data_IF_068110133909
#
_entry.id   IF_068110133909
#
_cell.length_a   1.000
_cell.length_b   1.000
_cell.length_c   1.000
_cell.angle_alpha   90.00
_cell.angle_beta   90.00
_cell.angle_gamma   90.00
#
_symmetry.space_group_name_H-M   'P 1'
#
loop_
_entity.id
_entity.type
_entity.pdbx_description
1 polymer ?
#
# COMPACT_ATOMS: atom_id res chain seq x y z
N UNK A 1 -34.43 27.04 -14.92
CA UNK A 1 -33.94 26.22 -13.99
C UNK A 1 -32.18 26.23 -13.82
N UNK A 2 -31.65 26.74 -13.10
CA UNK A 2 -30.18 27.08 -12.62
C UNK A 2 -29.69 25.13 -11.93
N UNK A 3 -28.97 24.64 -12.54
CA UNK A 3 -28.28 23.73 -12.31
C UNK A 3 -27.40 24.07 -11.57
N UNK A 4 -27.38 22.91 -10.67
CA UNK A 4 -26.58 23.31 -8.96
C UNK A 4 -24.99 23.26 -9.62
N UNK A 5 -24.43 23.90 -9.01
CA UNK A 5 -22.58 24.09 -9.09
C UNK A 5 -22.51 22.81 -7.86
N UNK A 6 -21.66 22.02 -8.10
CA UNK A 6 -21.27 21.40 -7.41
C UNK A 6 -20.74 21.58 -5.83
N UNK A 7 -21.12 22.05 -4.90
CA UNK A 7 -20.30 22.59 -4.04
C UNK A 7 -18.89 22.20 -4.07
N UNK A 8 -17.96 23.47 -3.86
CA UNK A 8 -16.40 23.23 -3.67
C UNK A 8 -15.83 22.74 -2.10
N UNK A 9 -15.63 21.10 -2.56
CA UNK A 9 -15.01 20.49 -1.53
C UNK A 9 -13.59 21.01 -0.56
N UNK A 10 -13.47 22.03 -1.11
CA UNK A 10 -12.10 22.76 -0.51
C UNK A 10 -12.19 23.02 1.05
N UNK A 11 -13.55 22.91 1.72
CA UNK A 11 -13.54 22.98 3.19
C UNK A 11 -13.83 21.88 4.23
N UNK A 12 -13.72 20.85 3.57
CA UNK A 12 -12.78 19.48 4.62
C UNK A 12 -11.80 19.27 5.43
N UNK A 13 -11.94 19.52 6.06
CA UNK A 13 -10.63 19.37 7.17
C UNK A 13 -10.16 17.73 6.42
N UNK A 14 -8.97 17.97 7.14
CA UNK A 14 -8.53 16.85 6.52
C UNK A 14 -9.00 15.79 7.94
N UNK A 15 -9.40 14.13 7.61
CA UNK A 15 -9.57 13.53 8.69
C UNK A 15 -7.82 13.00 9.20
N UNK A 16 -8.05 12.96 10.18
CA UNK A 16 -6.78 12.50 11.30
C UNK A 16 -6.94 11.09 11.54
N UNK A 17 -6.31 10.30 10.98
CA UNK A 17 -6.93 8.93 12.30
C UNK A 17 -6.49 8.45 13.32
N UNK A 18 -6.55 7.74 13.60
CA UNK A 18 -6.50 7.76 15.12
C UNK A 18 -6.57 6.21 15.77
N UNK A 19 -5.85 4.96 14.04
CA UNK A 19 -6.09 3.83 14.83
C UNK A 19 -4.19 3.86 14.52
N UNK A 20 -3.68 3.09 15.99
CA UNK A 20 -1.99 3.29 16.50
C UNK A 20 -1.80 1.43 15.64
N UNK A 21 -2.42 0.87 15.73
CA UNK A 21 -2.11 -0.62 15.41
C UNK A 21 -1.85 -0.43 14.01
N UNK A 22 -1.17 -1.45 12.90
CA UNK A 22 -1.12 -1.69 11.66
C UNK A 22 -2.26 -1.89 10.64
N UNK A 23 -3.09 -3.18 11.90
CA UNK A 23 -4.61 -3.41 11.29
C UNK A 23 -5.03 -3.35 12.71
N UNK A 24 -6.65 -3.19 12.27
CA UNK A 24 -7.77 -3.38 13.57
C UNK A 24 -7.59 -5.06 14.23
N UNK A 25 -8.35 -4.93 15.15
CA UNK A 25 -8.33 -6.82 15.92
C UNK A 25 -9.71 -7.24 15.27
N UNK A 26 -10.87 -6.47 14.98
CA UNK A 26 -11.81 -6.58 14.69
C UNK A 26 -11.36 -6.94 13.32
N UNK A 27 -11.07 -6.19 12.24
CA UNK A 27 -10.57 -6.73 10.92
C UNK A 27 -9.69 -8.24 10.64
N UNK A 28 -8.72 -8.17 11.74
CA UNK A 28 -7.89 -9.08 11.84
C UNK A 28 -8.72 -10.68 12.17
N UNK A 29 -9.38 -10.47 13.07
CA UNK A 29 -10.03 -11.19 13.08
C UNK A 29 -11.21 -12.06 11.95
N UNK A 30 -11.78 -11.02 11.61
CA UNK A 30 -12.62 -11.16 10.49
C UNK A 30 -12.05 -12.08 9.09
N UNK A 31 -10.64 -11.93 9.38
CA UNK A 31 -9.95 -12.81 8.04
C UNK A 31 -9.90 -13.80 8.17
N UNK A 32 -9.54 -13.97 9.59
CA UNK A 32 -9.19 -15.22 10.56
C UNK A 32 -10.52 -16.43 10.33
N UNK A 33 -11.51 -15.83 10.94
CA UNK A 33 -13.27 -16.42 10.71
C UNK A 33 -13.19 -16.88 8.64
N UNK A 34 -13.02 -15.92 7.52
CA UNK A 34 -13.20 -15.80 6.48
C UNK A 34 -12.15 -16.62 6.30
N UNK A 35 -10.94 -17.15 6.58
CA UNK A 35 -9.69 -18.14 5.96
C UNK A 35 -9.18 -17.51 4.97
N UNK A 36 -8.93 -16.14 5.11
CA UNK A 36 -8.30 -14.80 4.34
C UNK A 36 -7.17 -14.69 5.03
N UNK A 37 -6.39 -15.26 5.71
CA UNK A 37 -5.28 -14.72 6.29
C UNK A 37 -4.18 -14.88 5.81
N UNK A 38 -3.19 -14.26 5.36
CA UNK A 38 -1.59 -14.75 4.34
C UNK A 38 -1.12 -15.74 5.73
N UNK A 39 -0.16 -16.31 5.49
CA UNK A 39 1.18 -17.04 6.30
C UNK A 39 2.14 -16.00 6.84
N UNK A 40 2.24 -14.75 6.40
CA UNK A 40 2.91 -13.77 7.02
C UNK A 40 1.64 -13.23 8.38
N UNK A 41 0.73 -13.57 8.19
CA UNK A 41 -0.57 -12.87 9.74
C UNK A 41 -0.23 -14.19 10.83
N UNK A 42 0.33 -15.20 10.54
CA UNK A 42 0.16 -16.55 10.95
C UNK A 42 0.85 -15.90 12.53
N UNK A 43 0.10 -16.56 13.63
CA UNK A 43 0.56 -16.57 14.78
C UNK A 43 1.45 -18.51 14.94
N UNK A 44 2.98 -17.80 15.17
CA UNK A 44 3.55 -19.18 15.35
C UNK A 44 3.24 -20.20 15.89
N UNK A 45 3.19 -21.57 15.28
CA UNK A 45 2.92 -22.66 16.12
C UNK A 45 1.09 -22.78 15.37
N UNK A 46 0.42 -22.17 14.54
CA UNK A 46 -1.07 -22.80 14.55
C UNK A 46 -0.66 -22.91 12.76
N UNK A 47 0.24 -22.69 12.61
CA UNK A 47 0.37 -22.90 10.38
C UNK A 47 -0.06 -24.13 10.16
N UNK A 48 -0.01 -25.41 11.19
CA UNK A 48 -0.84 -26.60 10.81
C UNK A 48 -2.25 -26.82 10.75
N UNK A 49 -2.88 -26.12 11.66
CA UNK A 49 -4.40 -26.24 11.57
C UNK A 49 -5.15 -25.74 10.55
N UNK A 50 -6.11 -26.37 10.97
CA UNK A 50 -7.14 -25.92 9.96
C UNK A 50 -7.56 -24.81 9.31
N UNK A 51 -7.79 -24.10 10.86
CA UNK A 51 -7.57 -22.43 11.04
C UNK A 51 -6.50 -21.76 11.62
N UNK A 52 -5.60 -21.34 10.80
CA UNK A 52 -4.49 -20.67 11.67
C UNK A 52 -4.98 -19.77 12.39
N UNK A 53 -4.46 -19.25 13.33
CA UNK A 53 -4.82 -18.12 14.31
C UNK A 53 -4.31 -16.86 13.60
N UNK A 54 -4.34 -15.78 13.92
CA UNK A 54 -4.02 -14.49 13.52
C UNK A 54 -2.92 -13.94 14.59
N UNK A 55 -1.91 -13.41 14.39
CA UNK A 55 -0.72 -13.22 15.01
C UNK A 55 -0.93 -10.98 15.09
N UNK A 56 -2.05 -10.68 16.11
CA UNK A 56 -2.41 -9.46 16.11
C UNK A 56 -1.02 -8.09 15.56
N UNK A 57 0.27 -8.64 16.22
CA UNK A 57 1.20 -8.08 16.25
C UNK A 57 1.65 -8.23 14.64
N UNK A 58 1.18 -8.70 13.88
CA UNK A 58 2.03 -9.26 12.01
C UNK A 58 1.15 -8.82 11.58
N UNK A 59 -0.81 -8.42 12.02
CA UNK A 59 -1.43 -8.17 10.99
C UNK A 59 -1.29 -6.66 10.83
N UNK A 60 -1.45 -6.18 9.29
CA UNK A 60 -1.69 -5.21 8.92
C UNK A 60 -2.97 -5.22 7.53
N UNK A 61 -3.40 -4.00 8.07
CA UNK A 61 -4.74 -3.70 7.43
C UNK A 61 -4.49 -3.59 5.76
N UNK A 62 -5.79 -4.89 5.35
CA UNK A 62 -5.89 -4.82 3.40
C UNK A 62 -6.59 -3.81 3.27
N UNK A 63 -6.04 -3.81 1.71
CA UNK A 63 -6.38 -2.82 0.52
C UNK A 63 -8.05 -2.99 0.81
N UNK A 64 -9.00 -1.85 0.97
CA UNK A 64 -10.35 -2.34 0.52
C UNK A 64 -10.94 -1.14 -0.79
N UNK A 65 -11.72 -1.83 -1.94
CA UNK A 65 -11.99 -1.20 -2.83
C UNK A 65 -13.06 -0.17 -1.88
N UNK A 66 -13.18 1.04 -2.57
CA UNK A 66 -13.43 2.27 -2.11
C UNK A 66 -15.36 1.92 -2.71
N UNK A 67 -15.88 1.52 -2.08
CA UNK A 67 -17.12 1.13 -2.84
C UNK A 67 -18.07 3.14 -3.45
N UNK A 68 -18.38 2.94 -4.24
CA UNK A 68 -19.13 4.29 -4.90
C UNK A 68 -20.49 4.70 -4.16
N UNK A 69 -20.29 5.98 -3.69
CA UNK A 69 -21.44 6.21 -2.72
C UNK A 69 -21.26 6.26 -1.43
N UNK A 70 -20.26 5.09 -1.01
CA UNK A 70 -20.32 4.57 0.20
C UNK A 70 -19.34 6.31 1.41
N UNK A 71 -19.74 6.34 2.50
CA UNK A 71 -19.12 7.07 3.32
C UNK A 71 -17.38 6.93 3.59
N UNK A 72 -16.48 8.20 3.53
CA UNK A 72 -15.03 7.81 3.88
C UNK A 72 -14.78 6.98 5.39
N UNK A 73 -13.74 6.09 4.92
CA UNK A 73 -13.17 5.21 6.43
C UNK A 73 -13.30 6.44 7.80
N UNK A 74 -13.92 5.74 9.13
CA UNK A 74 -14.02 6.55 10.32
C UNK A 74 -12.59 6.81 10.58
N UNK A 75 -12.25 8.05 11.13
CA UNK A 75 -10.92 8.24 11.49
C UNK A 75 -10.40 7.29 12.86
N UNK A 76 -11.37 6.02 13.43
CA UNK A 76 -10.76 4.99 14.18
C UNK A 76 -10.18 3.65 13.00
N UNK A 77 -10.90 4.15 11.79
CA UNK A 77 -9.48 2.98 10.72
C UNK A 77 -9.18 3.61 10.11
N UNK A 78 -8.15 4.82 10.06
CA UNK A 78 -7.42 5.64 9.72
C UNK A 78 -6.35 5.56 10.53
N UNK A 79 -4.67 4.78 9.71
CA UNK A 79 -3.75 5.04 10.37
C UNK A 79 -3.22 6.33 10.14
N UNK A 80 -2.23 6.96 11.46
CA UNK A 80 -1.90 8.24 11.01
C UNK A 80 -0.51 8.27 10.54
N UNK A 81 0.27 9.06 10.22
CA UNK A 81 1.06 8.99 9.39
C UNK A 81 2.14 8.21 9.98
N UNK A 82 2.93 8.46 11.51
CA UNK A 82 3.78 7.78 12.04
C UNK A 82 3.45 6.06 12.21
N UNK A 83 2.08 6.04 12.07
CA UNK A 83 1.96 4.07 11.86
C UNK A 83 1.77 4.15 10.42
N UNK A 84 1.38 4.74 9.65
CA UNK A 84 2.03 4.39 8.12
C UNK A 84 3.48 4.17 7.85
N UNK A 85 3.80 5.13 8.33
CA UNK A 85 5.74 4.83 8.04
C UNK A 85 6.06 3.31 8.79
N UNK A 86 6.24 3.48 9.96
CA UNK A 86 6.28 1.91 10.63
C UNK A 86 5.70 0.76 9.86
N UNK A 87 4.31 0.73 9.13
CA UNK A 87 3.60 -0.35 8.72
C UNK A 87 4.65 -0.70 7.05
N UNK A 88 4.97 0.52 6.50
CA UNK A 88 5.55 -0.04 5.73
C UNK A 88 7.21 -0.65 5.73
N UNK A 89 7.84 0.25 6.88
CA UNK A 89 9.23 -0.58 7.44
C UNK A 89 9.26 -2.03 7.45
N UNK A 90 8.25 -2.46 8.27
CA UNK A 90 7.60 -3.75 8.78
C UNK A 90 7.18 -4.62 7.46
N UNK A 91 6.69 -3.74 6.33
CA UNK A 91 6.18 -5.12 5.39
C UNK A 91 7.53 -4.98 4.31
N UNK A 92 8.02 -4.13 4.05
CA UNK A 92 9.45 -4.39 3.41
C UNK A 92 10.36 -5.08 4.36
N UNK A 93 10.58 -4.96 5.59
CA UNK A 93 11.44 -5.91 6.10
C UNK A 93 10.77 -7.56 5.93
N UNK A 94 9.39 -7.66 5.75
CA UNK A 94 8.87 -9.08 5.70
C UNK A 94 9.32 -9.51 4.44
N UNK A 95 9.54 -8.67 2.99
CA UNK A 95 9.81 -9.36 2.00
C UNK A 95 11.25 -9.65 2.17
N UNK A 96 12.33 -9.25 2.98
CA UNK A 96 13.46 -9.78 3.14
C UNK A 96 13.65 -10.63 4.29
N UNK A 97 13.03 -10.25 5.47
CA UNK A 97 13.27 -11.68 6.01
C UNK A 97 12.30 -12.95 6.24
N UNK A 98 11.22 -13.10 5.49
CA UNK A 98 10.67 -14.56 5.43
C UNK A 98 10.88 -15.08 4.01
N UNK A 99 11.93 -15.27 3.71
CA UNK A 99 12.28 -16.33 2.89
C UNK A 99 11.86 -17.99 2.70
N UNK A 100 10.75 -18.33 4.13
CA UNK A 100 10.43 -19.29 4.31
C UNK A 100 9.13 -19.35 3.17
N UNK A 101 8.48 -17.95 2.69
CA UNK A 101 7.29 -17.95 1.99
C UNK A 101 7.64 -17.69 0.65
N UNK A 102 7.36 -18.18 -0.15
CA UNK A 102 7.15 -18.35 -1.26
C UNK A 102 7.48 -16.52 -2.04
N UNK A 103 8.54 -16.09 -3.13
CA UNK A 103 8.04 -14.76 -3.10
C UNK A 103 7.19 -13.93 -3.81
N UNK A 104 6.08 -14.69 -4.91
CA UNK A 104 5.09 -14.54 -4.95
C UNK A 104 4.13 -14.04 -3.63
N UNK A 105 4.08 -15.09 -3.11
CA UNK A 105 2.69 -15.07 -1.83
C UNK A 105 3.00 -13.91 -0.84
N UNK A 106 4.35 -13.42 -0.61
CA UNK A 106 5.32 -12.37 -0.27
C UNK A 106 4.40 -10.72 -0.74
N UNK A 107 4.81 -10.43 -2.02
CA UNK A 107 4.57 -10.07 -3.31
C UNK A 107 2.90 -9.72 -3.38
N UNK A 108 2.35 -10.49 -3.59
CA UNK A 108 0.92 -10.57 -3.21
C UNK A 108 -0.02 -9.42 -1.94
N UNK A 109 0.96 -10.31 -1.16
CA UNK A 109 0.84 -9.82 0.43
C UNK A 109 0.96 -8.45 0.81
N UNK A 110 2.33 -8.21 0.52
CA UNK A 110 2.88 -6.59 0.63
C UNK A 110 2.34 -5.73 -0.38
N UNK A 111 2.14 -5.71 -1.77
CA UNK A 111 1.54 -4.91 -2.31
C UNK A 111 -0.15 -4.68 -1.85
N UNK A 112 -0.69 -5.87 -1.50
CA UNK A 112 -2.36 -5.13 -1.31
C UNK A 112 -1.74 -4.28 0.10
N UNK A 113 -1.10 -4.87 0.87
CA UNK A 113 -0.63 -3.89 2.43
C UNK A 113 -0.55 -2.62 2.11
N UNK A 114 0.45 -2.41 1.03
CA UNK A 114 1.07 -0.77 0.74
C UNK A 114 -0.23 -0.09 -0.03
N UNK A 115 -1.01 -0.69 -0.59
CA UNK A 115 -2.53 -0.12 -1.46
C UNK A 115 -3.09 0.69 -0.13
N UNK A 116 -3.20 -0.46 0.51
CA UNK A 116 -4.06 0.06 2.14
C UNK A 116 -3.22 1.25 2.83
N UNK A 117 -1.57 1.26 3.02
CA UNK A 117 -1.94 2.50 3.24
C UNK A 117 -1.46 3.61 2.56
N UNK A 118 -1.20 3.42 0.88
CA UNK A 118 -1.33 4.56 -0.05
C UNK A 118 -3.29 4.79 0.23
N UNK A 119 -4.26 4.08 0.09
CA UNK A 119 -5.57 4.59 0.45
C UNK A 119 -5.74 5.58 1.79
N UNK A 120 -4.99 4.69 2.94
CA UNK A 120 -5.06 5.94 4.13
C UNK A 120 -4.26 7.14 3.82
N UNK A 121 -3.33 7.32 2.87
CA UNK A 121 -3.00 8.57 3.14
C UNK A 121 -3.94 9.77 2.36
N UNK A 122 -4.34 8.44 1.18
CA UNK A 122 -5.40 9.55 -0.08
C UNK A 122 -6.50 10.27 0.98
N UNK A 123 -7.14 9.30 1.91
CA UNK A 123 -8.59 9.38 2.69
C UNK A 123 -8.11 10.86 3.48
N UNK A 124 -6.72 10.72 4.09
CA UNK A 124 -6.24 11.69 5.01
C UNK A 124 -5.75 13.28 4.34
N UNK A 125 -5.10 12.84 3.12
CA UNK A 125 -4.58 14.19 2.41
C UNK A 125 -3.65 14.37 2.71
N UNK A 126 -2.74 13.17 3.24
CA UNK A 126 -0.95 13.48 3.55
C UNK A 126 -0.03 13.21 2.31
N UNK A 127 0.64 14.06 2.84
CA UNK A 127 2.01 14.23 1.60
C UNK A 127 3.33 13.88 2.56
N UNK A 128 3.71 12.57 2.14
CA UNK A 128 4.64 12.12 2.42
C UNK A 128 5.35 11.17 1.59
N UNK A 129 6.39 12.13 0.72
CA UNK A 129 6.94 11.68 -0.48
C UNK A 129 8.24 10.69 -0.03
N UNK A 130 8.72 10.51 0.84
CA UNK A 130 10.12 10.56 1.73
C UNK A 130 9.41 8.49 1.60
N UNK A 131 8.16 8.39 2.28
CA UNK A 131 6.79 7.18 2.35
C UNK A 131 7.15 6.54 1.05
N UNK A 132 6.28 7.39 0.20
CA UNK A 132 6.23 6.85 -1.09
C UNK A 132 7.34 6.79 -2.30
N UNK A 133 8.09 7.43 -1.58
CA UNK A 133 9.50 6.72 -2.42
C UNK A 133 10.08 5.20 -2.03
N UNK A 134 9.89 4.70 -0.80
CA UNK A 134 10.00 3.70 -0.62
C UNK A 134 9.14 2.59 -0.84
N UNK A 135 7.80 2.84 -1.76
CA UNK A 135 6.62 2.01 -1.96
C UNK A 135 7.12 1.85 -3.12
N UNK A 136 7.58 3.24 -3.99
CA UNK A 136 8.03 3.16 -5.66
C UNK A 136 9.48 2.21 -5.97
N UNK A 137 10.32 2.31 -5.07
CA UNK A 137 11.52 1.67 -4.88
C UNK A 137 11.47 -0.03 -5.03
N UNK A 138 10.02 -0.63 -3.91
CA UNK A 138 9.98 -1.68 -3.88
C UNK A 138 9.25 -2.57 -4.86
N UNK A 139 8.21 -1.53 -5.67
CA UNK A 139 7.42 -1.92 -6.81
C UNK A 139 8.93 -1.79 -8.14
N UNK A 140 9.76 -1.24 -8.36
CA UNK A 140 10.70 -1.32 -9.03
C UNK A 140 11.72 -2.62 -8.86
N UNK A 141 11.99 -2.42 -7.56
CA UNK A 141 12.22 -4.04 -7.41
C UNK A 141 11.32 -5.58 -7.54
N UNK A 142 10.25 -5.27 -7.63
CA UNK A 142 9.50 -5.99 -8.26
C UNK A 142 9.41 -6.72 -9.38
N UNK A 143 9.26 -5.50 -10.45
CA UNK A 143 9.51 -5.62 -11.47
C UNK A 143 10.60 -6.63 -12.23
N UNK A 144 11.95 -6.30 -11.27
CA UNK A 144 13.25 -7.06 -11.63
C UNK A 144 13.45 -8.29 -11.10
N UNK A 145 12.79 -8.43 -10.17
CA UNK A 145 12.40 -9.91 -9.41
C UNK A 145 11.92 -11.08 -10.12
N UNK A 146 10.41 -10.37 -10.43
CA UNK A 146 9.68 -10.83 -11.55
C UNK A 146 9.98 -11.35 -13.21
N UNK A 147 10.37 -9.88 -13.52
CA UNK A 147 10.90 -10.49 -14.80
C UNK A 147 12.06 -11.63 -15.11
N UNK A 148 12.79 -12.14 -14.51
CA UNK A 148 13.83 -13.45 -14.26
C UNK A 148 12.86 -14.72 -13.69
N UNK A 149 11.78 -14.81 -13.46
CA UNK A 149 10.78 -15.76 -12.80
C UNK A 149 9.96 -15.87 -14.24
N UNK A 150 10.23 -17.26 -15.05
CA UNK A 150 9.39 -17.61 -16.27
C UNK A 150 8.30 -18.05 -16.25
N UNK A 151 7.89 -18.34 -14.63
CA UNK A 151 6.03 -18.49 -14.18
C UNK A 151 5.76 -17.60 -13.42
N UNK A 152 6.84 -16.16 -13.24
CA UNK A 152 5.44 -15.46 -12.53
C UNK A 152 4.40 -15.33 -12.82
N UNK A 153 3.50 -14.81 -14.05
CA UNK A 153 2.27 -14.89 -14.61
C UNK A 153 1.02 -15.76 -14.12
N UNK A 154 2.20 -17.14 -14.26
CA UNK A 154 1.27 -17.90 -13.58
C UNK A 154 1.05 -18.40 -12.17
N UNK A 155 2.05 -17.60 -11.60
CA UNK A 155 2.13 -17.67 -10.28
C UNK A 155 1.38 -16.68 -9.15
N UNK A 156 0.57 -15.96 -10.27
CA UNK A 156 -0.37 -15.02 -9.89
C UNK A 156 0.29 -12.96 -9.55
N UNK A 157 1.39 -12.98 -10.71
CA UNK A 157 2.21 -11.59 -10.81
C UNK A 157 1.31 -11.20 -11.81
N UNK A 158 1.20 -9.60 -12.18
CA UNK A 158 0.88 -9.14 -13.00
C UNK A 158 1.89 -8.10 -13.17
N UNK A 159 2.67 -7.91 -14.24
CA UNK A 159 3.14 -6.69 -14.74
C UNK A 159 2.31 -5.32 -14.38
N UNK A 160 1.25 -5.45 -15.21
CA UNK A 160 0.64 -4.46 -15.78
C UNK A 160 -0.33 -3.75 -14.36
N UNK A 161 -0.41 -4.55 -12.99
CA UNK A 161 -0.95 -4.23 -11.93
C UNK A 161 0.04 -3.76 -11.25
N UNK A 162 1.51 -4.15 -11.33
CA UNK A 162 2.64 -4.15 -10.43
C UNK A 162 3.14 -2.35 -11.25
N UNK A 163 3.46 -2.18 -12.44
CA UNK A 163 3.24 -0.88 -12.86
C UNK A 163 1.94 0.20 -12.63
N UNK A 164 1.15 0.10 -12.86
CA UNK A 164 -0.07 0.65 -12.23
C UNK A 164 0.05 1.18 -10.47
N UNK A 165 0.06 0.13 -9.88
CA UNK A 165 0.63 0.65 -8.38
C UNK A 165 1.68 1.29 -8.01
N UNK A 166 3.01 1.01 -8.93
CA UNK A 166 4.43 2.35 -9.22
C UNK A 166 3.83 3.56 -9.62
N UNK A 167 3.12 3.53 -10.14
CA UNK A 167 2.94 4.70 -10.93
C UNK A 167 2.10 5.81 -10.14
N UNK A 168 1.23 5.17 -9.50
CA UNK A 168 0.64 5.46 -8.55
C UNK A 168 0.79 6.35 -7.28
N UNK A 169 1.91 5.81 -6.96
CA UNK A 169 2.90 5.76 -5.94
C UNK A 169 3.82 6.71 -5.85
N UNK A 170 4.21 6.91 -7.48
CA UNK A 170 5.21 7.74 -7.82
C UNK A 170 5.02 9.15 -8.32
N UNK A 171 3.82 9.55 -9.11
CA UNK A 171 3.13 10.65 -9.22
C UNK A 171 2.04 11.54 -7.66
N UNK A 172 1.91 10.45 -6.61
CA UNK A 172 1.63 10.82 -5.85
C UNK A 172 2.91 11.73 -4.85
N UNK A 173 3.93 10.97 -5.12
CA UNK A 173 5.18 11.73 -4.52
C UNK A 173 5.64 13.33 -5.00
N UNK A 174 5.44 13.09 -6.58
CA UNK A 174 6.03 14.16 -7.19
C UNK A 174 4.87 15.77 -7.30
N UNK A 175 3.38 15.32 -6.86
CA UNK A 175 2.61 15.93 -6.38
C UNK A 175 2.75 16.78 -5.11
N UNK A 176 3.71 15.80 -3.97
CA UNK A 176 3.82 16.53 -3.03
C UNK A 176 4.09 18.10 -2.87
N UNK A 177 3.99 18.63 -1.91
CA UNK A 177 4.99 20.11 -1.68
C UNK A 177 6.37 20.59 -2.00
N UNK A 178 6.59 21.12 -2.83
CA UNK A 178 7.91 21.13 -2.78
C UNK A 178 8.80 21.12 -1.26
N UNK A 179 8.28 21.50 -0.66
CA UNK A 179 9.28 22.10 1.05
C UNK A 179 9.23 20.48 1.19
N UNK A 180 8.46 19.87 1.20
CA UNK A 180 8.66 18.05 1.89
C UNK A 180 9.75 17.04 0.94
N UNK A 181 9.82 18.00 -0.44
CA UNK A 181 10.54 16.80 -1.68
C UNK A 181 12.28 17.39 -1.36
N UNK A 182 13.09 16.96 -1.07
CA UNK A 182 14.66 16.90 -1.06
C UNK A 182 15.04 17.02 -2.19
N UNK A 183 15.84 18.01 -2.57
CA UNK A 183 16.12 17.60 -4.08
C UNK A 183 16.51 16.55 -4.97
N UNK A 184 17.59 15.99 -4.10
CA UNK A 184 17.77 14.57 -4.89
C UNK A 184 16.81 13.98 -4.76
N UNK A 185 16.13 13.62 -4.04
CA UNK A 185 14.98 12.74 -3.84
C UNK A 185 14.17 13.07 -5.05
N UNK A 186 13.89 14.26 -5.33
CA UNK A 186 12.84 15.04 -6.32
C UNK A 186 13.49 14.22 -7.64
N UNK A 187 15.13 14.78 -8.05
CA UNK A 187 15.42 14.27 -8.99
C UNK A 187 15.31 12.69 -9.20
N UNK A 188 15.81 12.02 -8.22
CA UNK A 188 15.52 10.62 -8.14
C UNK A 188 13.91 9.90 -8.85
N UNK A 189 13.01 10.28 -8.21
CA UNK A 189 11.73 10.12 -8.75
C UNK A 189 11.43 10.27 -10.05
N UNK A 190 11.74 11.78 -10.56
CA UNK A 190 11.77 12.24 -11.97
C UNK A 190 12.45 11.33 -12.77
N UNK A 191 13.57 10.72 -12.48
CA UNK A 191 14.64 10.20 -13.44
C UNK A 191 13.61 8.46 -13.53
N UNK A 192 12.67 8.15 -12.59
CA UNK A 192 11.54 6.84 -12.53
C UNK A 192 10.78 7.33 -13.57
N UNK A 193 10.27 8.55 -13.62
CA UNK A 193 8.65 8.96 -14.01
C UNK A 193 9.51 9.39 -15.92
N UNK A 194 10.45 10.07 -15.74
CA UNK A 194 11.14 9.59 -17.39
C UNK A 194 11.65 8.42 -18.29
N UNK A 195 12.04 7.39 -17.57
CA UNK A 195 12.22 5.91 -17.70
C UNK A 195 11.01 4.88 -17.90
N UNK A 196 9.93 5.25 -16.57
CA UNK A 196 8.71 4.70 -17.61
C UNK A 196 7.52 5.36 -18.77
N UNK A 197 7.77 6.70 -18.66
CA UNK A 197 7.40 7.22 -19.92
C UNK A 197 7.99 6.98 -21.19
N UNK A 198 9.42 6.66 -21.06
CA UNK A 198 10.36 7.10 -22.38
C UNK A 198 10.03 6.53 -23.72
N UNK A 199 8.91 5.79 -24.11
CA UNK A 199 8.59 5.36 -25.30
C UNK A 199 7.45 6.17 -25.58
N UNK A 200 6.26 7.27 -24.84
CA UNK A 200 5.34 7.65 -24.95
C UNK A 200 5.73 8.85 -25.41
N UNK A 201 5.08 8.93 -26.68
CA UNK A 201 5.33 10.62 -27.40
C UNK A 201 4.69 11.46 -26.91
N UNK A 202 5.73 12.40 -26.73
CA UNK A 202 5.50 13.49 -25.74
C UNK A 202 4.77 14.86 -26.38
#
# INVERSE_FOLDING_TARGET
PAVPVPADDSSRAAVVGLAMGMCSEAEALDRQACLELSRLEYLQGTEWQKRPQVDLARAVKRYQRPAAGAPPPPASELRPLPVLERTVAYLLQQWLARGDVPPINRYVFISDRLRAVQQDMTVQRLHAPILLARIVRFHLLMELEFCSLANAPSAGYSEVQNRSLLCNALISALEAPAQLLPAALHAELLSYFVLLHADEPA
#
